data_IF_970319558372
#
_entry.id   IF_970319558372
#
_cell.length_a   1.000
_cell.length_b   1.000
_cell.length_c   1.000
_cell.angle_alpha   90.00
_cell.angle_beta   90.00
_cell.angle_gamma   90.00
#
_symmetry.space_group_name_H-M   'P 1'
#
loop_
_entity.id
_entity.type
_entity.pdbx_description
1 polymer ?
#
# COMPACT_ATOMS: atom_id res chain seq x y z
N UNK A 1 26.09 1.20 0.60
CA UNK A 1 25.42 0.87 -0.54
C UNK A 1 24.70 2.84 -1.09
N UNK A 2 25.34 3.29 -2.23
CA UNK A 2 24.39 3.92 -3.07
C UNK A 2 23.15 3.06 -3.77
N UNK A 3 22.04 4.32 -3.52
CA UNK A 3 20.62 4.10 -4.79
C UNK A 3 20.38 5.30 -5.52
N UNK A 4 20.23 5.00 -6.70
CA UNK A 4 18.84 6.05 -7.51
C UNK A 4 17.98 5.49 -7.57
N UNK A 5 17.02 6.00 -7.19
CA UNK A 5 15.81 5.69 -7.23
C UNK A 5 14.66 6.22 -7.85
N UNK A 6 14.53 6.21 -8.93
CA UNK A 6 13.67 6.55 -10.46
C UNK A 6 12.26 7.01 -10.14
N UNK A 7 11.29 7.56 -9.78
CA UNK A 7 10.19 7.25 -9.51
C UNK A 7 9.08 8.15 -10.49
N UNK A 8 8.04 7.76 -11.41
CA UNK A 8 7.07 9.21 -11.46
C UNK A 8 6.35 9.66 -10.29
N UNK A 9 6.03 9.29 -9.39
CA UNK A 9 5.34 10.02 -8.13
C UNK A 9 5.24 11.58 -7.83
N UNK A 10 4.64 12.06 -7.65
CA UNK A 10 4.25 13.64 -7.03
C UNK A 10 4.50 13.17 -5.91
N UNK A 11 5.28 14.51 -5.53
CA UNK A 11 5.54 14.78 -4.14
C UNK A 11 5.21 16.11 -3.24
N UNK A 12 4.78 16.48 -2.32
CA UNK A 12 3.92 15.72 -1.94
C UNK A 12 2.73 15.51 -2.53
N UNK A 13 2.23 14.22 -2.07
CA UNK A 13 1.22 13.51 -2.53
C UNK A 13 0.28 12.22 -1.34
N UNK A 14 -1.00 12.36 -1.26
CA UNK A 14 -1.71 11.71 -0.32
C UNK A 14 -1.99 10.32 -1.26
N UNK A 15 -1.68 9.57 -2.77
CA UNK A 15 -1.38 9.19 -3.36
C UNK A 15 -0.68 7.96 -2.79
N UNK A 16 -1.08 6.52 -2.93
CA UNK A 16 -0.62 5.12 -2.50
C UNK A 16 0.64 5.43 -3.15
N UNK A 17 1.36 5.50 -3.92
CA UNK A 17 2.13 5.38 -4.79
C UNK A 17 3.18 6.41 -4.50
N UNK A 18 3.14 7.52 -3.96
CA UNK A 18 3.98 8.37 -3.84
C UNK A 18 4.17 8.38 -2.04
N UNK A 19 3.42 7.53 -1.37
CA UNK A 19 3.16 6.71 0.17
C UNK A 19 4.58 4.95 0.33
N UNK A 20 3.95 4.61 -1.07
CA UNK A 20 5.18 3.68 -0.80
C UNK A 20 6.34 3.91 -1.48
N UNK A 21 6.97 4.92 -1.96
CA UNK A 21 7.79 5.55 -2.74
C UNK A 21 8.62 6.14 -1.64
N UNK A 22 7.98 7.05 -1.27
CA UNK A 22 8.92 7.75 0.57
C UNK A 22 9.04 6.61 1.53
N UNK A 23 8.41 5.54 1.72
CA UNK A 23 8.46 4.81 2.62
C UNK A 23 9.64 3.76 2.42
N UNK A 24 9.76 3.31 1.41
CA UNK A 24 10.93 2.27 0.72
C UNK A 24 12.39 3.14 0.63
N UNK A 25 12.15 4.19 0.57
CA UNK A 25 13.48 5.38 0.23
C UNK A 25 13.85 5.03 1.77
N UNK A 26 12.88 5.56 2.47
CA UNK A 26 13.22 5.53 4.06
C UNK A 26 13.70 3.92 4.76
N UNK A 27 13.30 3.30 4.42
CA UNK A 27 13.47 1.83 5.05
C UNK A 27 15.04 1.22 4.27
N UNK A 28 15.13 2.03 2.48
CA UNK A 28 16.53 1.72 2.17
C UNK A 28 17.66 2.68 3.57
N UNK A 29 17.65 3.76 3.41
CA UNK A 29 18.29 4.51 4.35
C UNK A 29 18.57 3.90 5.64
N UNK A 30 17.14 3.65 6.68
CA UNK A 30 17.43 2.68 7.90
C UNK A 30 18.35 1.46 7.63
N UNK A 31 18.25 1.01 6.37
CA UNK A 31 19.08 0.03 6.16
C UNK A 31 20.70 -0.27 5.90
N UNK A 32 20.91 1.53 5.98
CA UNK A 32 22.40 1.68 5.61
C UNK A 32 22.49 2.19 4.15
N UNK A 33 21.50 2.31 3.96
CA UNK A 33 21.47 2.63 1.84
C UNK A 33 21.47 4.57 2.03
N UNK A 34 22.56 4.83 1.27
CA UNK A 34 22.57 6.26 0.91
C UNK A 34 21.87 6.29 -0.26
N UNK A 35 20.40 7.07 -0.43
CA UNK A 35 19.59 7.06 -1.44
C UNK A 35 19.22 8.39 -2.14
N UNK A 36 19.33 8.90 -3.54
CA UNK A 36 18.92 9.64 -3.94
C UNK A 36 17.77 9.67 -4.70
N UNK A 37 16.80 10.14 -4.65
CA UNK A 37 14.89 10.19 -5.19
C UNK A 37 14.98 10.76 -6.33
N UNK A 38 14.90 10.37 -7.15
CA UNK A 38 14.29 11.55 -8.51
C UNK A 38 12.52 11.06 -8.45
N UNK A 39 12.33 12.13 -8.80
CA UNK A 39 10.79 12.33 -8.39
C UNK A 39 10.07 13.89 -9.12
N UNK A 40 8.53 13.60 -9.05
CA UNK A 40 7.94 15.23 -9.46
C UNK A 40 7.79 15.58 -7.88
N UNK A 41 7.97 17.14 -7.88
CA UNK A 41 7.71 17.79 -6.66
C UNK A 41 6.44 18.86 -7.21
N UNK A 42 5.93 18.73 -6.39
CA UNK A 42 4.46 19.49 -6.67
C UNK A 42 4.36 21.05 -6.51
N UNK A 43 5.35 21.04 -5.38
CA UNK A 43 5.59 22.93 -4.75
C UNK A 43 6.24 23.50 -5.01
N UNK A 44 6.91 24.80 -5.12
CA UNK A 44 7.67 25.62 -6.21
C UNK A 44 8.73 25.26 -5.17
N UNK A 45 8.94 25.64 -4.05
CA UNK A 45 10.30 25.55 -3.40
C UNK A 45 10.77 24.25 -3.18
N UNK A 46 11.90 23.55 -3.04
CA UNK A 46 12.65 22.69 -2.73
C UNK A 46 12.99 22.79 -1.82
N UNK A 47 13.04 23.33 -0.51
CA UNK A 47 13.98 23.64 0.40
C UNK A 47 12.65 23.18 1.28
N UNK A 48 11.11 23.58 1.12
CA UNK A 48 10.14 22.82 1.56
C UNK A 48 9.82 21.47 1.79
N UNK A 49 9.81 20.95 1.00
CA UNK A 49 9.83 19.30 0.56
C UNK A 49 10.27 18.66 1.81
N UNK A 50 11.77 18.47 1.97
CA UNK A 50 11.88 17.78 3.01
C UNK A 50 11.07 17.61 4.69
N UNK A 51 10.29 19.10 4.95
CA UNK A 51 9.72 19.77 5.73
C UNK A 51 7.68 18.80 5.51
N UNK A 52 7.64 19.11 3.98
CA UNK A 52 6.71 18.38 3.75
C UNK A 52 6.55 16.77 3.91
N UNK A 53 7.50 16.38 3.79
CA UNK A 53 7.49 14.37 3.59
C UNK A 53 7.54 14.33 5.14
N UNK A 54 7.99 14.88 6.22
CA UNK A 54 7.97 14.71 7.38
C UNK A 54 6.32 14.31 7.84
N UNK A 55 5.91 15.85 7.25
CA UNK A 55 4.32 16.32 7.85
C UNK A 55 3.45 14.92 7.05
N UNK A 56 3.99 15.32 5.86
CA UNK A 56 2.48 13.70 5.15
C UNK A 56 2.80 12.44 6.08
N UNK A 57 4.09 11.89 5.75
CA UNK A 57 4.71 10.41 5.84
C UNK A 57 5.01 10.22 6.98
N UNK A 58 5.46 11.29 8.05
CA UNK A 58 6.08 10.94 9.10
C UNK A 58 7.71 10.34 8.43
N UNK A 59 8.32 11.01 7.51
CA UNK A 59 9.56 10.26 7.12
C UNK A 59 10.23 11.25 6.92
N UNK A 60 11.43 11.09 7.88
CA UNK A 60 12.97 12.04 7.92
C UNK A 60 14.07 11.05 7.93
N UNK A 61 14.80 11.59 6.85
CA UNK A 61 16.37 10.46 7.38
C UNK A 61 17.59 11.31 6.76
N UNK A 62 18.90 11.28 7.00
CA UNK A 62 19.85 12.53 6.64
C UNK A 62 20.55 11.77 5.48
N UNK A 63 20.48 10.68 4.90
CA UNK A 63 20.71 9.62 4.02
C UNK A 63 19.85 9.48 3.01
N UNK A 64 18.61 10.69 3.07
CA UNK A 64 17.73 10.57 1.94
C UNK A 64 18.25 11.84 1.05
N UNK A 65 18.58 11.61 -0.41
CA UNK A 65 18.93 12.66 -1.10
C UNK A 65 17.48 13.02 -2.04
N UNK A 66 16.98 14.41 -2.03
CA UNK A 66 15.68 14.54 -3.04
C UNK A 66 16.18 15.42 -4.53
N UNK A 67 16.32 14.59 -5.46
CA UNK A 67 16.43 15.49 -6.88
C UNK A 67 15.49 15.42 -7.60
N UNK A 68 14.44 16.54 -7.26
CA UNK A 68 13.31 16.65 -7.70
C UNK A 68 13.05 17.60 -8.61
N UNK A 69 12.16 17.50 -9.96
CA UNK A 69 11.94 18.56 -10.75
C UNK A 69 10.44 18.94 -10.38
N UNK A 70 10.42 20.32 -10.54
CA UNK A 70 8.94 21.14 -10.31
C UNK A 70 8.50 20.46 -11.83
N UNK A 71 7.30 20.80 -11.32
CA UNK A 71 6.10 20.30 -12.21
C UNK A 71 4.33 20.36 -11.99
N UNK A 72 4.09 21.51 -13.01
CA UNK A 72 2.43 22.00 -12.82
C UNK A 72 1.82 21.42 -13.31
N UNK A 73 2.27 20.30 -14.68
CA UNK A 73 1.29 19.83 -15.34
C UNK A 73 1.09 18.56 -14.86
N UNK A 74 -0.05 17.67 -15.32
CA UNK A 74 -0.13 16.25 -15.05
C UNK A 74 0.48 15.61 -16.51
N UNK A 75 1.13 16.27 -17.56
CA UNK A 75 1.21 15.53 -18.58
C UNK A 75 3.13 15.64 -18.85
N UNK A 76 3.22 14.40 -19.45
CA UNK A 76 4.88 14.46 -19.84
C UNK A 76 6.17 14.52 -18.70
N UNK A 77 5.46 14.84 -17.64
CA UNK A 77 6.59 14.61 -16.57
C UNK A 77 7.19 13.34 -16.03
N UNK A 78 7.17 12.30 -16.50
CA UNK A 78 7.56 11.10 -16.29
C UNK A 78 8.82 10.93 -17.50
N UNK A 79 8.83 11.72 -18.70
CA UNK A 79 9.46 11.39 -19.68
C UNK A 79 11.30 12.53 -18.94
N UNK A 80 10.38 14.02 -18.33
CA UNK A 80 11.40 14.48 -17.80
C UNK A 80 11.93 14.13 -16.88
N UNK A 81 11.85 13.73 -16.16
CA UNK A 81 11.66 12.75 -14.50
C UNK A 81 13.15 11.73 -15.39
N UNK A 82 12.79 10.61 -16.33
CA UNK A 82 13.88 10.03 -16.68
C UNK A 82 15.03 10.64 -17.74
N UNK A 83 14.90 12.06 -18.09
CA UNK A 83 15.94 12.40 -18.98
C UNK A 83 16.65 12.97 -17.83
N UNK A 84 16.68 13.55 -16.98
CA UNK A 84 16.94 14.21 -15.67
C UNK A 84 17.66 13.04 -15.00
N UNK A 85 17.20 12.27 -14.37
CA UNK A 85 18.14 11.32 -13.56
C UNK A 85 19.11 10.57 -14.33
N UNK A 86 18.53 10.02 -15.58
CA UNK A 86 20.01 9.37 -16.67
C UNK A 86 20.79 10.27 -16.50
N UNK A 87 20.70 11.76 -16.98
CA UNK A 87 21.78 12.48 -17.01
C UNK A 87 22.85 12.49 -15.85
N UNK A 88 22.04 12.70 -14.71
CA UNK A 88 22.62 12.30 -13.41
C UNK A 88 23.39 11.19 -13.18
N UNK A 89 22.71 10.56 -13.22
CA UNK A 89 23.58 8.83 -13.17
C UNK A 89 24.67 8.46 -14.06
N UNK A 90 24.84 9.22 -15.14
CA UNK A 90 26.12 8.83 -16.33
C UNK A 90 26.91 10.03 -15.84
N UNK A 91 27.04 10.81 -15.65
CA UNK A 91 27.86 11.95 -15.14
C UNK A 91 28.34 11.73 -13.70
N UNK A 92 27.73 10.76 -12.74
CA UNK A 92 28.36 10.56 -11.80
C UNK A 92 29.57 9.50 -11.80
N UNK A 93 29.51 9.01 -13.02
CA UNK A 93 30.56 7.66 -13.23
C UNK A 93 30.89 6.35 -12.59
N UNK A 94 29.93 6.07 -11.79
CA UNK A 94 29.77 5.50 -10.70
C UNK A 94 28.70 4.21 -10.85
N UNK A 95 29.16 2.89 -10.27
CA UNK A 95 28.63 2.03 -10.64
C UNK A 95 27.58 1.99 -8.84
N UNK A 96 26.90 2.88 -8.74
CA UNK A 96 25.75 3.05 -7.56
C UNK A 96 24.68 1.96 -8.11
N UNK A 97 23.67 1.14 -7.46
CA UNK A 97 22.62 0.74 -7.55
C UNK A 97 21.15 1.45 -8.17
N UNK A 98 20.79 0.60 -9.15
CA UNK A 98 19.47 1.96 -9.87
C UNK A 98 18.27 0.72 -9.23
N UNK A 99 17.27 1.82 -8.87
CA UNK A 99 15.84 1.35 -9.00
C UNK A 99 15.18 1.98 -9.46
N UNK A 100 14.04 1.69 -10.48
CA UNK A 100 13.49 2.55 -11.16
C UNK A 100 11.90 2.01 -11.31
N UNK A 101 10.99 2.72 -10.87
CA UNK A 101 9.83 2.80 -10.83
C UNK A 101 9.32 3.38 -12.15
N UNK A 102 10.07 3.95 -13.04
CA UNK A 102 10.04 4.79 -14.25
C UNK A 102 10.20 4.27 -15.52
N UNK A 103 9.08 3.82 -16.26
CA UNK A 103 9.36 2.79 -17.14
C UNK A 103 10.51 4.25 -18.18
N UNK A 104 10.58 5.05 -18.33
CA UNK A 104 11.14 5.51 -19.77
C UNK A 104 12.52 5.19 -19.43
N UNK A 105 12.83 5.52 -18.36
CA UNK A 105 14.37 5.93 -17.34
C UNK A 105 14.65 4.46 -17.19
N UNK A 106 13.97 3.36 -17.09
CA UNK A 106 14.20 1.57 -17.15
C UNK A 106 14.64 1.54 -18.33
N UNK A 107 14.18 1.43 -19.24
CA UNK A 107 14.27 1.59 -21.15
C UNK A 107 15.45 2.03 -21.24
N UNK A 108 15.58 3.60 -20.98
CA UNK A 108 16.80 4.23 -21.03
C UNK A 108 17.94 3.42 -20.92
N UNK A 109 18.29 2.81 -19.43
CA UNK A 109 19.10 2.79 -19.15
C UNK A 109 19.48 1.40 -19.53
N UNK A 110 18.69 0.06 -19.28
CA UNK A 110 18.66 -1.02 -19.42
C UNK A 110 18.77 -1.73 -20.82
N UNK A 111 17.95 -0.30 -22.45
CA UNK A 111 17.82 -1.17 -23.29
C UNK A 111 18.73 -0.49 -23.78
N UNK A 112 19.17 0.92 -23.47
CA UNK A 112 19.75 1.18 -24.90
C UNK A 112 21.34 1.54 -24.29
N UNK A 113 21.62 1.68 -22.86
CA UNK A 113 22.58 1.59 -22.33
C UNK A 113 23.64 0.44 -21.43
N UNK A 114 22.68 -0.64 -21.68
CA UNK A 114 22.84 -2.00 -20.90
C UNK A 114 23.46 -1.59 -19.43
N UNK A 115 22.78 -1.08 -18.61
CA UNK A 115 23.01 -1.08 -17.60
C UNK A 115 22.13 -2.11 -16.03
N UNK A 116 22.87 -2.28 -15.73
CA UNK A 116 22.62 -3.24 -14.75
C UNK A 116 21.02 -2.22 -13.62
N UNK A 117 20.04 -2.78 -13.79
CA UNK A 117 18.65 -2.13 -12.86
C UNK A 117 17.89 -2.89 -11.77
N UNK A 118 17.70 -2.56 -11.16
CA UNK A 118 16.15 -3.29 -10.74
C UNK A 118 14.60 -2.39 -10.92
N UNK A 119 14.42 -2.98 -11.69
CA UNK A 119 13.01 -2.71 -12.33
C UNK A 119 11.55 -3.09 -11.66
N UNK A 120 11.42 -1.95 -11.02
CA UNK A 120 9.81 -1.81 -10.19
C UNK A 120 8.72 -1.98 -10.91
N UNK A 121 7.86 -2.89 -10.56
CA UNK A 121 6.44 -2.66 -12.07
C UNK A 121 4.90 -3.09 -10.81
N UNK A 122 4.42 -2.54 -11.10
CA UNK A 122 3.12 -2.57 -10.26
C UNK A 122 1.98 -2.53 -11.17
N UNK A 123 1.81 -3.13 -12.45
CA UNK A 123 1.09 -2.94 -13.09
C UNK A 123 1.63 -3.71 -15.24
N UNK A 124 0.68 -4.28 -15.96
CA UNK A 124 0.93 -4.27 -16.77
C UNK A 124 0.57 -3.43 -17.59
N UNK A 125 1.89 -2.94 -18.58
CA UNK A 125 1.59 -1.72 -19.29
C UNK A 125 0.76 -2.32 -20.37
N UNK A 126 0.15 -1.06 -21.58
CA UNK A 126 -0.36 -1.53 -22.94
C UNK A 126 0.14 -0.51 -24.00
N UNK A 127 -0.19 -0.65 -25.39
CA UNK A 127 0.22 0.14 -26.52
C UNK A 127 1.94 -0.25 -26.60
N UNK A 128 2.54 0.55 -27.10
CA UNK A 128 3.61 1.00 -27.05
C UNK A 128 4.64 1.08 -25.23
N UNK A 129 4.02 1.10 -24.44
CA UNK A 129 4.08 1.01 -23.14
C UNK A 129 4.63 -0.05 -22.69
N UNK A 130 3.77 -1.35 -23.31
CA UNK A 130 3.85 -2.81 -23.11
C UNK A 130 4.88 -3.37 -23.61
N UNK A 131 4.94 -2.69 -24.96
CA UNK A 131 6.55 -3.21 -25.87
C UNK A 131 7.54 -2.80 -25.20
N UNK A 132 7.79 -1.46 -24.58
CA UNK A 132 8.89 -1.03 -23.56
C UNK A 132 9.17 -1.76 -22.46
N UNK A 133 8.15 -2.24 -21.43
CA UNK A 133 8.21 -2.64 -20.39
C UNK A 133 8.77 -3.94 -20.77
N UNK A 134 7.91 -5.22 -21.74
CA UNK A 134 8.72 -6.31 -22.24
C UNK A 134 10.22 -6.56 -22.94
N UNK A 135 10.85 -5.41 -23.22
CA UNK A 135 11.90 -5.06 -24.06
C UNK A 135 12.91 -5.11 -22.44
N UNK A 136 12.51 -4.44 -21.50
CA UNK A 136 13.25 -4.18 -19.96
C UNK A 136 13.26 -5.27 -19.31
N UNK A 137 12.50 -6.27 -19.26
CA UNK A 137 12.42 -7.61 -18.38
C UNK A 137 13.03 -8.49 -19.31
N UNK A 138 13.64 -8.64 -20.08
CA UNK A 138 14.11 -9.35 -20.87
C UNK A 138 15.99 -9.43 -21.02
N UNK A 139 15.53 -8.31 -20.57
CA UNK A 139 17.06 -7.20 -20.59
C UNK A 139 18.11 -8.43 -19.18
N UNK A 140 19.08 -9.29 -19.51
CA UNK A 140 20.04 -10.02 -18.73
C UNK A 140 20.32 -9.69 -17.55
N UNK A 141 20.73 -8.17 -17.64
CA UNK A 141 20.85 -7.24 -16.22
C UNK A 141 19.94 -6.77 -15.73
N UNK A 142 18.69 -7.09 -15.72
CA UNK A 142 17.44 -6.70 -15.24
C UNK A 142 17.18 -7.19 -14.41
N UNK A 143 16.87 -7.31 -12.92
CA UNK A 143 15.58 -7.79 -11.95
C UNK A 143 14.68 -7.31 -12.29
N UNK A 144 13.47 -7.78 -12.05
CA UNK A 144 12.03 -7.09 -12.06
C UNK A 144 11.57 -7.67 -10.70
N UNK A 145 11.35 -6.30 -10.07
CA UNK A 145 10.21 -6.73 -8.96
C UNK A 145 8.47 -6.20 -9.15
N UNK A 146 7.91 -7.32 -8.89
CA UNK A 146 6.95 -6.92 -8.88
C UNK A 146 6.08 -6.93 -7.50
N UNK A 147 4.92 -7.11 -7.18
CA UNK A 147 4.22 -6.58 -5.98
C UNK A 147 3.21 -7.75 -5.37
N UNK A 148 3.41 -8.64 -6.53
CA UNK A 148 2.48 -10.23 -5.73
C UNK A 148 2.77 -11.61 -7.15
N UNK A 149 2.69 -12.30 -6.29
CA UNK A 149 3.04 -13.51 -7.33
C UNK A 149 1.92 -13.59 -8.97
N UNK A 150 0.58 -12.60 -8.72
CA UNK A 150 -0.42 -13.45 -9.85
C UNK A 150 -0.09 -12.05 -10.59
N UNK A 151 0.71 -11.16 -10.12
CA UNK A 151 1.72 -9.55 -11.28
C UNK A 151 2.50 -10.54 -11.91
N UNK A 152 3.23 -11.36 -11.30
CA UNK A 152 4.49 -12.12 -12.46
C UNK A 152 3.72 -12.97 -12.97
N UNK A 153 3.01 -13.64 -12.84
CA UNK A 153 2.28 -14.88 -13.44
C UNK A 153 1.65 -13.77 -14.79
N UNK A 154 1.16 -13.10 -14.63
CA UNK A 154 0.16 -12.43 -15.80
C UNK A 154 1.40 -11.48 -16.20
N UNK A 155 2.03 -11.13 -15.85
CA UNK A 155 3.19 -10.27 -16.93
C UNK A 155 4.53 -11.39 -17.51
N UNK A 156 4.43 -12.73 -16.94
CA UNK A 156 4.62 -13.96 -17.87
C UNK A 156 4.04 -14.23 -19.20
N UNK A 157 3.12 -14.86 -18.75
CA UNK A 157 1.84 -14.93 -19.73
C UNK A 157 2.07 -14.16 -21.25
N UNK A 158 2.03 -12.36 -20.45
CA UNK A 158 1.61 -11.33 -21.72
C UNK A 158 3.35 -11.03 -21.90
N UNK A 159 4.44 -10.91 -21.53
CA UNK A 159 5.37 -10.37 -21.93
C UNK A 159 6.28 -12.21 -22.18
N UNK A 160 6.20 -12.93 -21.68
CA UNK A 160 7.32 -14.02 -21.95
C UNK A 160 8.61 -13.48 -20.76
N UNK A 161 8.35 -13.12 -19.74
CA UNK A 161 9.37 -13.23 -18.74
C UNK A 161 9.98 -14.50 -18.14
N UNK A 162 11.37 -13.89 -18.18
CA UNK A 162 12.15 -15.29 -17.10
C UNK A 162 11.83 -15.50 -15.65
N UNK A 163 11.20 -16.50 -15.52
CA UNK A 163 10.88 -16.30 -13.84
C UNK A 163 11.80 -16.36 -13.06
N UNK A 164 13.30 -16.68 -12.82
CA UNK A 164 14.73 -16.17 -12.03
C UNK A 164 14.81 -15.24 -12.66
N UNK A 165 14.42 -14.29 -13.10
CA UNK A 165 15.23 -12.47 -13.03
C UNK A 165 13.27 -11.68 -12.32
N UNK A 166 12.83 -12.43 -12.00
CA UNK A 166 11.47 -11.76 -11.10
C UNK A 166 11.38 -11.92 -10.05
N UNK A 167 11.67 -10.88 -9.09
CA UNK A 167 11.50 -11.00 -7.59
C UNK A 167 10.27 -10.49 -6.99
N UNK A 168 9.31 -11.33 -6.27
CA UNK A 168 8.07 -10.74 -5.72
C UNK A 168 8.53 -10.22 -4.50
N UNK A 169 8.00 -8.96 -4.70
CA UNK A 169 8.00 -8.13 -3.04
C UNK A 169 6.94 -7.38 -3.28
N UNK A 170 5.60 -7.70 -2.36
CA UNK A 170 4.64 -7.35 -1.54
C UNK A 170 4.90 -5.72 -1.37
N UNK A 171 3.96 -5.51 -1.31
CA UNK A 171 4.12 -4.11 -0.65
C UNK A 171 4.26 -4.06 0.86
N UNK A 172 4.60 -3.54 1.99
CA UNK A 172 5.07 -2.87 3.30
C UNK A 172 3.76 -2.14 4.13
N UNK A 173 4.29 -2.28 5.28
CA UNK A 173 3.76 -1.31 6.78
C UNK A 173 4.97 -0.53 7.13
N UNK A 174 4.97 0.54 7.79
CA UNK A 174 6.45 0.40 8.64
C UNK A 174 6.48 -0.06 9.88
N UNK A 175 7.83 -0.20 9.97
CA UNK A 175 8.16 -0.82 11.19
C UNK A 175 7.49 -0.14 12.68
N UNK A 176 7.55 -0.93 13.63
CA UNK A 176 6.48 -0.46 15.09
C UNK A 176 6.01 -0.34 15.38
N UNK A 177 4.82 -0.57 14.02
CA UNK A 177 3.17 -0.45 14.61
C UNK A 177 3.57 -1.83 15.69
N UNK A 178 2.57 -1.75 16.99
CA UNK A 178 2.64 -2.46 18.00
C UNK A 178 0.68 -2.81 18.06
N UNK A 179 0.39 -3.83 18.50
CA UNK A 179 -0.63 -3.74 19.40
C UNK A 179 -1.24 -3.33 21.01
N UNK A 180 -2.24 -2.74 21.05
CA UNK A 180 -2.67 -2.21 22.55
C UNK A 180 -3.38 -2.64 23.01
N UNK A 181 -3.10 -2.54 24.29
CA UNK A 181 -3.85 -3.17 25.56
C UNK A 181 -5.55 -3.00 25.55
N UNK A 182 -6.54 -3.77 25.85
CA UNK A 182 -7.71 -3.90 25.98
C UNK A 182 -8.08 -2.61 26.38
N UNK A 183 -7.46 -2.06 27.67
CA UNK A 183 -7.73 -0.79 28.51
C UNK A 183 -7.84 0.39 27.81
N UNK A 184 -6.23 0.36 26.69
CA UNK A 184 -5.82 1.34 26.56
C UNK A 184 -6.73 1.62 24.64
N UNK A 185 -7.25 0.59 24.55
CA UNK A 185 -7.65 0.95 23.06
C UNK A 185 -9.88 1.17 23.46
N UNK A 186 -10.25 0.15 24.97
CA UNK A 186 -11.43 1.12 25.24
C UNK A 186 -11.10 2.91 25.62
N UNK A 187 -10.52 3.27 26.27
CA UNK A 187 -9.73 4.75 26.39
C UNK A 187 -10.17 5.76 24.86
N UNK A 188 -8.78 5.30 24.16
CA UNK A 188 -8.71 6.11 23.02
C UNK A 188 -10.42 6.26 22.48
N UNK A 189 -10.94 4.57 21.99
CA UNK A 189 -12.36 4.25 21.51
C UNK A 189 -13.53 5.26 22.22
N UNK A 190 -13.28 4.92 23.36
CA UNK A 190 -14.27 6.49 23.98
C UNK A 190 -14.26 8.02 23.87
N UNK A 191 -12.51 8.27 23.94
CA UNK A 191 -12.64 9.75 23.30
C UNK A 191 -12.67 9.92 22.03
N UNK A 192 -12.41 8.96 21.07
CA UNK A 192 -12.66 9.19 19.41
C UNK A 192 -14.26 9.12 19.33
N UNK A 193 -15.45 8.17 20.19
CA UNK A 193 -16.63 8.38 19.81
C UNK A 193 -17.40 7.84 21.74
N UNK A 194 -17.45 9.44 22.23
CA UNK A 194 -18.23 9.46 23.92
C UNK A 194 -19.22 8.62 24.18
N UNK A 195 -19.85 8.78 23.22
CA UNK A 195 -21.42 7.89 23.11
C UNK A 195 -21.15 6.64 22.83
N UNK A 196 -20.36 5.66 22.86
CA UNK A 196 -20.15 4.39 22.12
C UNK A 196 -19.96 3.59 23.94
N UNK A 197 -19.78 4.47 24.63
CA UNK A 197 -19.15 3.19 25.95
C UNK A 197 -20.69 1.96 26.22
N UNK A 198 -20.23 1.12 26.13
CA UNK A 198 -21.12 0.32 26.69
C UNK A 198 -22.56 -0.43 25.59
N UNK A 199 -22.86 0.57 24.47
CA UNK A 199 -23.95 0.42 23.66
C UNK A 199 -23.45 -0.71 22.57
N UNK A 200 -22.40 -0.86 22.46
CA UNK A 200 -21.82 -1.85 21.29
C UNK A 200 -21.04 -3.04 21.60
N UNK A 201 -21.38 -4.14 20.78
CA UNK A 201 -20.92 -5.48 20.99
C UNK A 201 -19.41 -5.45 20.72
N UNK A 202 -18.80 -5.03 19.35
CA UNK A 202 -18.13 -5.21 18.71
C UNK A 202 -17.88 -3.98 18.22
N UNK A 203 -16.94 -3.05 17.53
CA UNK A 203 -16.37 -2.01 16.65
C UNK A 203 -15.20 -2.31 15.72
N UNK A 204 -16.10 -2.12 14.30
CA UNK A 204 -15.51 -2.63 13.53
C UNK A 204 -14.99 -1.38 12.40
N UNK A 205 -13.70 -1.45 11.97
CA UNK A 205 -13.02 0.11 11.20
C UNK A 205 -12.85 -0.45 10.04
N UNK A 206 -13.50 0.23 9.02
CA UNK A 206 -12.77 0.24 7.60
C UNK A 206 -12.27 1.66 7.24
N UNK A 207 -11.05 1.57 6.66
CA UNK A 207 -10.23 2.48 6.03
C UNK A 207 -9.55 2.25 4.74
N UNK A 208 -9.99 3.39 4.26
CA UNK A 208 -9.37 3.48 2.36
C UNK A 208 -10.53 4.59 2.14
N UNK A 209 -10.08 4.34 0.81
CA UNK A 209 -11.07 5.54 0.09
C UNK A 209 -12.20 4.69 -0.45
N UNK A 210 -13.57 5.43 -0.66
CA UNK A 210 -14.88 5.05 -0.99
C UNK A 210 -15.19 4.79 -2.49
N UNK A 211 -13.77 4.76 -3.45
CA UNK A 211 -13.96 4.69 -4.64
C UNK A 211 -14.75 2.96 -5.02
N UNK A 212 -15.31 2.92 -5.86
CA UNK A 212 -16.05 1.64 -6.74
C UNK A 212 -14.83 0.07 -6.37
N UNK A 213 -15.64 -0.40 -6.09
CA UNK A 213 -15.12 -2.02 -5.53
C UNK A 213 -14.12 -2.23 -4.67
N UNK A 214 -13.79 -1.16 -3.52
CA UNK A 214 -13.68 -0.54 -2.20
C UNK A 214 -14.00 -1.00 -1.17
N UNK A 215 -15.81 -2.03 -1.54
CA UNK A 215 -16.35 -2.37 -0.77
C UNK A 215 -17.25 -1.64 0.39
N UNK A 216 -17.13 -0.17 0.22
CA UNK A 216 -18.11 0.32 1.34
C UNK A 216 -19.61 -0.11 1.36
N UNK A 217 -19.83 -0.29 0.39
CA UNK A 217 -21.50 -1.45 0.46
C UNK A 217 -22.00 -2.59 1.21
N UNK A 218 -21.13 -3.20 1.20
CA UNK A 218 -20.86 -4.46 2.26
C UNK A 218 -20.66 -3.69 3.61
N UNK A 219 -19.82 -3.22 4.05
CA UNK A 219 -19.85 -2.38 5.65
C UNK A 219 -21.03 -1.97 5.31
N UNK A 220 -22.29 -1.07 4.89
CA UNK A 220 -23.15 -0.34 5.04
C UNK A 220 -24.19 -1.36 5.48
N UNK A 221 -24.14 -2.35 4.46
CA UNK A 221 -24.83 -3.41 4.62
C UNK A 221 -25.14 -4.52 5.85
N UNK A 222 -23.70 -4.57 6.60
CA UNK A 222 -23.47 -5.15 7.44
C UNK A 222 -23.96 -3.86 8.74
N UNK A 223 -23.80 -2.73 8.92
CA UNK A 223 -24.92 -1.58 9.84
C UNK A 223 -25.81 -1.86 9.96
N UNK A 224 -26.61 -2.40 8.97
CA UNK A 224 -27.85 -2.42 8.91
C UNK A 224 -28.56 -4.16 9.48
N UNK A 225 -27.44 -5.01 9.29
CA UNK A 225 -28.36 -6.63 9.57
C UNK A 225 -27.17 -6.07 11.16
N UNK A 226 -26.53 -5.79 12.14
CA UNK A 226 -25.96 -5.41 12.95
C UNK A 226 -26.04 -4.92 13.99
N UNK A 227 -27.20 -4.30 14.45
CA UNK A 227 -27.44 -2.97 15.01
C UNK A 227 -26.83 -2.80 16.69
N UNK A 228 -26.10 -4.02 16.87
CA UNK A 228 -25.14 -4.47 18.12
C UNK A 228 -23.68 -4.02 17.72
N UNK A 229 -23.39 -3.79 16.41
CA UNK A 229 -22.52 -3.74 16.28
C UNK A 229 -22.04 -1.83 15.89
N UNK A 230 -20.80 -1.54 16.03
CA UNK A 230 -20.60 -0.07 15.73
C UNK A 230 -19.59 -0.18 14.27
N UNK A 231 -19.63 0.58 13.18
CA UNK A 231 -18.81 0.92 12.20
C UNK A 231 -18.60 2.14 11.50
N UNK A 232 -17.40 2.01 12.22
CA UNK A 232 -16.17 3.52 11.97
C UNK A 232 -15.62 3.47 10.42
N UNK A 233 -15.88 4.40 9.65
CA UNK A 233 -15.33 4.40 8.28
C UNK A 233 -14.12 5.67 8.03
N UNK A 234 -13.35 5.14 7.66
CA UNK A 234 -12.10 6.13 7.55
C UNK A 234 -11.51 6.40 6.36
N UNK A 235 -11.69 7.97 6.25
CA UNK A 235 -11.10 7.79 4.03
C UNK A 235 -11.86 8.59 3.10
N UNK A 236 -12.36 8.53 2.09
CA UNK A 236 -13.47 9.27 1.45
C UNK A 236 -13.28 10.66 1.38
N UNK A 237 -13.24 11.42 0.28
CA UNK A 237 -13.71 12.97 0.21
C UNK A 237 -15.15 13.25 0.55
N UNK A 238 -15.13 14.34 1.61
CA UNK A 238 -16.48 15.52 1.90
C UNK A 238 -17.36 14.85 0.68
N UNK A 239 -17.24 14.79 -0.46
CA UNK A 239 -18.10 14.57 -1.59
C UNK A 239 -18.81 13.23 -0.97
N UNK A 240 -17.98 12.26 -1.51
CA UNK A 240 -18.13 10.77 -1.02
C UNK A 240 -19.15 10.58 0.39
N UNK A 241 -18.54 11.14 1.12
CA UNK A 241 -19.16 10.75 2.49
C UNK A 241 -20.73 11.64 2.56
N UNK A 242 -20.90 12.81 2.00
CA UNK A 242 -21.87 13.41 2.07
C UNK A 242 -23.02 12.72 0.71
N UNK A 243 -22.40 11.93 -0.24
CA UNK A 243 -23.76 11.62 -0.70
C UNK A 243 -23.95 10.17 -0.07
N UNK A 244 -23.01 9.10 0.85
CA UNK A 244 -23.32 8.30 1.91
C UNK A 244 -24.31 8.19 2.78
N UNK A 245 -24.05 9.21 3.31
CA UNK A 245 -24.89 9.66 4.21
C UNK A 245 -25.99 10.20 3.98
N UNK A 246 -26.31 10.84 3.07
CA UNK A 246 -27.64 10.52 2.13
C UNK A 246 -28.24 9.79 1.87
N UNK A 247 -27.81 8.82 1.74
CA UNK A 247 -28.39 7.14 1.33
C UNK A 247 -28.48 5.95 1.98
N UNK A 248 -27.54 6.21 3.31
CA UNK A 248 -27.68 5.34 4.75
C UNK A 248 -27.02 6.51 6.09
N UNK A 249 -28.62 5.99 6.59
CA UNK A 249 -28.34 7.12 8.19
C UNK A 249 -29.14 6.06 9.30
N UNK A 250 -28.23 5.02 9.00
CA UNK A 250 -27.87 3.57 10.43
C UNK A 250 -26.87 4.66 11.48
N UNK A 251 -27.38 4.57 12.86
CA UNK A 251 -27.09 5.43 13.93
C UNK A 251 -25.42 4.50 14.17
N UNK A 252 -25.01 3.50 13.50
CA UNK A 252 -24.45 2.56 14.15
C UNK A 252 -23.18 2.66 13.33
N UNK A 253 -23.34 3.34 11.98
CA UNK A 253 -22.60 3.70 11.13
C UNK A 253 -22.17 5.10 11.24
N UNK A 254 -20.64 5.01 11.26
CA UNK A 254 -20.11 6.45 11.35
C UNK A 254 -19.09 7.08 10.55
N UNK A 255 -19.42 7.78 9.71
CA UNK A 255 -18.25 8.10 8.96
C UNK A 255 -17.46 8.90 9.25
N UNK A 256 -15.88 9.12 9.57
CA UNK A 256 -15.12 10.11 10.26
C UNK A 256 -13.87 10.86 9.47
N UNK A 257 -14.32 10.54 8.13
CA UNK A 257 -13.33 11.02 7.12
C UNK A 257 -12.36 10.95 6.70
N UNK A 258 -11.58 12.22 6.10
CA UNK A 258 -9.33 11.41 5.82
C UNK A 258 -8.59 12.00 7.46
N UNK A 259 -8.02 10.82 7.39
CA UNK A 259 -7.05 10.50 8.79
C UNK A 259 -5.93 10.91 7.83
N UNK A 260 -4.61 11.93 8.25
CA UNK A 260 -3.32 11.38 7.91
C UNK A 260 -2.87 9.91 8.74
N UNK A 261 -2.20 9.37 7.37
CA UNK A 261 -1.44 7.95 7.84
C UNK A 261 -0.74 7.26 8.90
N UNK A 262 -0.21 8.08 9.88
CA UNK A 262 0.39 8.24 11.52
C UNK A 262 -1.04 8.00 12.41
N UNK A 263 -1.99 8.62 12.03
CA UNK A 263 -3.10 8.50 13.29
C UNK A 263 -4.55 7.63 12.53
N UNK A 264 -4.25 7.11 11.20
CA UNK A 264 -4.98 6.00 10.59
C UNK A 264 -4.63 4.95 11.63
N UNK A 265 -3.32 4.41 11.31
CA UNK A 265 -2.37 3.25 12.11
C UNK A 265 -3.00 3.20 13.59
N UNK A 266 -2.79 4.53 14.37
CA UNK A 266 -3.18 4.43 16.18
C UNK A 266 -4.68 3.94 15.84
N UNK A 267 -5.34 4.58 14.90
CA UNK A 267 -7.16 4.13 14.79
C UNK A 267 -7.28 2.90 14.55
N UNK A 268 -6.35 1.57 13.41
CA UNK A 268 -6.53 0.98 13.35
C UNK A 268 -6.34 -0.41 14.14
N UNK A 269 -5.64 0.07 15.56
CA UNK A 269 -5.04 -0.77 16.61
C UNK A 269 -6.29 -0.28 17.96
N UNK A 270 -7.37 0.33 17.74
CA UNK A 270 -8.06 0.50 18.80
C UNK A 270 -9.41 -0.20 18.48
N UNK A 271 -9.93 -0.54 17.15
CA UNK A 271 -11.22 -1.35 16.46
C UNK A 271 -11.07 -2.51 17.28
N UNK A 272 -12.18 -3.44 17.08
CA UNK A 272 -12.17 -4.74 17.74
C UNK A 272 -12.12 -5.60 16.47
N UNK A 273 -12.31 -5.56 15.37
CA UNK A 273 -12.07 -5.98 14.13
C UNK A 273 -11.64 -5.03 12.82
N UNK A 274 -11.01 -4.68 12.15
CA UNK A 274 -11.05 -4.82 10.57
C UNK A 274 -11.61 -5.24 9.84
N UNK A 275 -11.47 -4.22 8.81
CA UNK A 275 -13.08 -4.60 7.86
C UNK A 275 -12.00 -4.44 6.19
N UNK A 276 -11.98 -5.68 5.47
CA UNK A 276 -10.87 -5.44 4.24
C UNK A 276 -11.98 -5.54 3.03
N UNK A 277 -12.73 -4.94 2.40
CA UNK A 277 -14.17 -5.82 1.87
C UNK A 277 -14.01 -6.05 0.24
N UNK A 278 -12.86 -5.40 -0.59
CA UNK A 278 -12.20 -5.75 -1.77
C UNK A 278 -13.43 -6.48 -2.57
N UNK A 279 -13.52 -6.20 -3.99
CA UNK A 279 -14.68 -6.41 -4.36
C UNK A 279 -13.77 -7.23 -5.70
N UNK A 280 -14.56 -7.88 -6.43
CA UNK A 280 -13.61 -8.63 -7.97
C UNK A 280 -13.20 -7.54 -9.01
N UNK A 281 -13.76 -6.26 -8.57
CA UNK A 281 -13.29 -5.24 -9.38
C UNK A 281 -12.88 -4.28 -8.58
N UNK A 282 -11.33 -3.71 -8.82
CA UNK A 282 -11.34 -2.84 -7.87
C UNK A 282 -10.67 -1.45 -8.55
N UNK A 283 -11.38 -0.46 -8.59
CA UNK A 283 -10.60 0.78 -9.15
C UNK A 283 -9.67 1.52 -8.42
N UNK A 284 -8.86 2.03 -8.83
CA UNK A 284 -7.87 2.93 -8.18
C UNK A 284 -8.61 4.98 -8.55
N UNK A 285 -9.75 4.79 -8.86
CA UNK A 285 -9.84 6.64 -8.98
C UNK A 285 -9.96 6.63 -10.60
N UNK A 286 -9.70 5.61 -11.45
CA UNK A 286 -9.15 6.10 -12.87
C UNK A 286 -9.46 5.32 -13.66
N UNK A 287 -10.61 5.87 -14.30
CA UNK A 287 -10.93 4.71 -15.37
C UNK A 287 -10.64 4.05 -16.38
N UNK A 288 -11.35 2.82 -16.29
CA UNK A 288 -10.49 1.24 -16.54
C UNK A 288 -9.65 1.28 -16.32
N UNK A 289 -8.52 1.16 -15.30
CA UNK A 289 -7.96 0.56 -14.56
C UNK A 289 -8.79 -0.24 -13.13
N UNK A 290 -8.74 -1.60 -13.37
CA UNK A 290 -8.74 -2.41 -12.56
C UNK A 290 -8.07 -3.41 -11.84
N UNK A 291 -7.23 -3.09 -10.66
CA UNK A 291 -6.40 -3.76 -9.89
C UNK A 291 -6.62 -5.26 -9.10
N UNK A 292 -7.64 -5.90 -9.15
CA UNK A 292 -8.65 -6.85 -8.23
C UNK A 292 -7.19 -7.99 -8.67
N UNK A 293 -7.05 -8.00 -9.31
CA UNK A 293 -6.24 -9.64 -10.17
C UNK A 293 -4.49 -9.31 -9.59
N UNK A 294 -4.64 -8.39 -9.47
CA UNK A 294 -2.61 -8.46 -8.88
C UNK A 294 -2.61 -7.23 -7.73
N UNK A 295 -3.33 -6.65 -7.07
CA UNK A 295 -3.26 -5.92 -5.92
C UNK A 295 -2.20 -6.31 -4.74
N UNK A 296 -1.21 -5.53 -4.26
CA UNK A 296 -0.74 -5.56 -3.18
C UNK A 296 -1.38 -4.30 -2.10
N UNK A 297 -2.62 -4.22 -1.58
CA UNK A 297 -2.56 -3.05 -0.62
C UNK A 297 -1.97 -2.79 0.60
N UNK A 298 -1.38 -1.53 0.48
CA UNK A 298 -0.62 -1.43 1.64
C UNK A 298 -1.07 -1.72 2.85
N UNK A 299 -2.62 -1.20 3.30
CA UNK A 299 -3.59 -1.46 4.25
C UNK A 299 -3.19 -2.61 4.71
N UNK A 300 -3.35 -3.49 4.07
CA UNK A 300 -3.54 -5.29 4.47
C UNK A 300 -2.00 -5.51 5.71
N UNK A 301 -1.15 -5.02 5.30
CA UNK A 301 -0.10 -5.08 6.01
C UNK A 301 0.04 -4.20 7.36
N UNK A 302 -0.30 -2.76 6.73
CA UNK A 302 -1.27 -1.84 7.98
C UNK A 302 -1.69 -2.57 9.12
N UNK A 303 -2.97 -3.44 8.52
CA UNK A 303 -3.87 -3.90 9.52
C UNK A 303 -3.29 -5.24 9.91
N UNK A 304 -2.44 -6.18 9.35
CA UNK A 304 -1.88 -6.99 9.68
C UNK A 304 -1.28 -6.48 11.06
N UNK A 305 -0.04 -5.53 11.03
CA UNK A 305 0.63 -4.50 11.89
C UNK A 305 0.22 -4.20 13.40
N UNK A 306 -1.55 -4.16 12.79
CA UNK A 306 -1.79 -3.40 13.82
C UNK A 306 -2.99 -4.54 15.09
N UNK A 307 -2.17 -6.02 14.58
CA UNK A 307 -2.68 -6.94 15.42
C UNK A 307 -4.13 -7.05 15.52
N UNK A 308 -4.86 -6.82 15.38
CA UNK A 308 -6.27 -6.69 15.41
C UNK A 308 -7.29 -7.79 14.46
N UNK A 309 -7.70 -8.77 14.66
CA UNK A 309 -9.06 -9.27 13.58
C UNK A 309 -9.06 -9.09 12.69
N UNK A 310 -8.79 -9.79 11.29
CA UNK A 310 -9.20 -9.33 10.11
C UNK A 310 -10.13 -10.22 9.74
N UNK A 311 -11.38 -9.65 9.06
CA UNK A 311 -12.15 -9.86 7.93
C UNK A 311 -11.85 -9.33 6.31
N UNK A 312 -11.60 -9.89 5.73
CA UNK A 312 -10.97 -9.96 3.89
C UNK A 312 -11.90 -10.37 3.23
N UNK A 313 -12.05 -9.33 2.17
CA UNK A 313 -12.60 -10.75 0.83
C UNK A 313 -11.52 -11.53 0.47
N UNK A 314 -12.25 -12.76 0.04
CA UNK A 314 -11.75 -13.74 -0.26
C UNK A 314 -11.31 -14.06 -1.85
N UNK A 315 -10.15 -13.14 -1.93
CA UNK A 315 -9.57 -13.02 -3.54
C UNK A 315 -8.23 -13.30 -3.91
N UNK A 316 -7.84 -14.52 -4.48
CA UNK A 316 -7.17 -15.03 -4.88
C UNK A 316 -5.70 -14.27 -4.69
N UNK A 317 -5.50 -13.34 -5.18
CA UNK A 317 -4.49 -12.34 -4.89
C UNK A 317 -3.62 -12.23 -3.21
N UNK A 318 -5.11 -12.20 -2.77
CA UNK A 318 -4.94 -11.39 -0.99
C UNK A 318 -4.62 -12.46 -0.04
N UNK A 319 -4.81 -14.19 -1.11
CA UNK A 319 -4.97 -15.22 -0.21
C UNK A 319 -3.76 -15.48 -0.48
N UNK A 320 -2.45 -14.50 -1.33
CA UNK A 320 -0.52 -15.19 -1.55
C UNK A 320 -0.72 -14.13 0.11
N UNK A 321 -1.15 -13.58 0.86
CA UNK A 321 -0.92 -13.07 2.45
C UNK A 321 -1.81 -13.26 3.22
N UNK A 322 -3.14 -13.52 2.98
CA UNK A 322 -3.72 -14.04 3.93
C UNK A 322 -4.78 -15.18 4.42
N UNK A 323 -4.39 -15.78 5.39
CA UNK A 323 -4.87 -17.33 5.22
C UNK A 323 -6.16 -17.79 6.33
N UNK A 324 -7.01 -17.90 5.81
CA UNK A 324 -8.50 -18.18 6.46
C UNK A 324 -8.16 -18.95 7.63
N UNK A 325 -9.05 -18.14 8.45
CA UNK A 325 -8.62 -18.73 10.22
C UNK A 325 -7.54 -19.43 10.91
N UNK A 326 -6.36 -18.59 10.49
CA UNK A 326 -4.72 -17.96 10.80
C UNK A 326 -4.18 -16.91 11.45
N UNK A 327 -4.23 -15.73 9.99
CA UNK A 327 -4.50 -14.76 10.22
C UNK A 327 -4.91 -13.49 9.93
N UNK A 328 -6.33 -14.00 9.60
CA UNK A 328 -7.38 -13.43 9.09
C UNK A 328 -8.55 -14.50 9.35
N UNK A 329 -10.29 -13.69 8.77
CA UNK A 329 -11.15 -14.48 8.34
C UNK A 329 -11.45 -13.87 6.91
N UNK A 330 -11.83 -15.05 5.90
CA UNK A 330 -12.06 -14.64 4.81
C UNK A 330 -13.76 -14.73 4.28
N UNK A 331 -14.26 -13.88 3.24
CA UNK A 331 -15.69 -13.96 3.13
C UNK A 331 -15.90 -13.77 1.83
N UNK A 332 -16.86 -14.33 1.26
CA UNK A 332 -16.78 -14.41 0.05
C UNK A 332 -17.31 -12.32 -0.75
N UNK A 333 -16.68 -11.92 -1.26
CA UNK A 333 -16.90 -10.43 -1.93
C UNK A 333 -18.14 -9.93 -1.82
N UNK A 334 -19.15 -10.19 -2.52
CA UNK A 334 -20.36 -9.66 -2.75
C UNK A 334 -21.68 -10.69 -1.47
N UNK A 335 -20.98 -11.23 -0.73
CA UNK A 335 -22.12 -11.97 0.18
C UNK A 335 -21.74 -11.53 1.24
N UNK A 336 -23.19 -10.94 1.45
CA UNK A 336 -23.11 -10.29 2.71
C UNK A 336 -23.55 -11.00 4.38
N UNK A 337 -24.16 -12.56 3.89
CA UNK A 337 -24.07 -13.68 4.56
C UNK A 337 -22.70 -14.16 5.39
N UNK A 338 -22.04 -14.18 4.36
CA UNK A 338 -20.65 -14.82 4.44
C UNK A 338 -19.74 -13.79 5.14
N UNK A 339 -19.96 -12.53 5.36
CA UNK A 339 -19.50 -11.36 5.85
C UNK A 339 -19.74 -11.47 7.61
N UNK A 340 -20.89 -11.49 7.61
CA UNK A 340 -22.04 -11.72 8.84
C UNK A 340 -21.05 -12.90 9.85
N UNK A 341 -21.13 -14.02 9.15
CA UNK A 341 -21.01 -15.20 9.53
C UNK A 341 -19.28 -15.37 10.35
N UNK A 342 -18.50 -14.27 9.20
CA UNK A 342 -17.11 -13.85 9.78
C UNK A 342 -16.62 -13.38 11.05
N UNK A 343 -18.11 -12.16 11.10
CA UNK A 343 -18.36 -11.77 12.38
C UNK A 343 -18.80 -12.16 13.45
N UNK A 344 -19.84 -13.18 13.36
CA UNK A 344 -20.05 -13.84 14.27
C UNK A 344 -19.36 -14.72 14.99
N UNK A 345 -17.86 -16.07 13.71
CA UNK A 345 -17.20 -16.23 14.63
C UNK A 345 -16.16 -15.54 15.17
N UNK A 346 -15.80 -14.04 15.01
CA UNK A 346 -14.45 -13.22 15.87
C UNK A 346 -15.55 -12.92 17.46
N UNK A 347 -16.76 -12.16 17.42
CA UNK A 347 -17.30 -12.07 18.45
C UNK A 347 -17.82 -13.19 19.59
N UNK A 348 -18.27 -14.46 18.67
CA UNK A 348 -18.58 -15.65 19.72
C UNK A 348 -17.06 -16.22 19.63
N UNK A 349 -15.72 -15.72 19.68
CA UNK A 349 -14.61 -16.49 20.26
C UNK A 349 -13.50 -15.65 20.79
N UNK A 350 -13.41 -14.89 21.51
CA UNK A 350 -12.12 -14.20 22.34
C UNK A 350 -11.03 -14.87 21.60
N UNK A 351 -10.72 -16.33 22.06
CA UNK A 351 -9.42 -16.99 21.71
C UNK A 351 -9.29 -16.76 20.24
N UNK A 352 -10.51 -17.15 19.50
CA UNK A 352 -9.93 -17.16 17.69
C UNK A 352 -9.44 -15.64 17.57
N UNK A 353 -10.63 -14.73 18.20
CA UNK A 353 -9.64 -13.26 17.95
C UNK A 353 -8.62 -12.85 18.23
N UNK A 354 -7.91 -13.28 19.52
CA UNK A 354 -6.46 -12.85 19.72
C UNK A 354 -5.43 -13.71 18.96
N UNK A 355 -5.89 -15.13 18.89
CA UNK A 355 -5.17 -16.15 17.67
C UNK A 355 -4.74 -15.48 16.45
N UNK A 356 -5.93 -15.11 16.23
CA UNK A 356 -5.89 -14.24 14.19
C UNK A 356 -4.85 -12.83 14.62
N UNK A 357 -5.17 -12.04 15.44
CA UNK A 357 -4.79 -11.03 15.79
C UNK A 357 -3.20 -11.21 16.21
N UNK A 358 -2.54 -11.80 16.77
CA UNK A 358 -1.41 -12.30 17.07
C UNK A 358 -0.30 -13.00 15.85
N UNK A 359 -1.37 -13.91 15.30
CA UNK A 359 -0.72 -14.53 13.69
C UNK A 359 -0.81 -13.70 12.70
N UNK A 360 -1.61 -12.77 12.68
CA UNK A 360 -1.11 -11.40 11.73
C UNK A 360 -0.08 -10.34 11.76
N UNK A 361 0.29 -10.34 13.62
CA UNK A 361 1.17 -9.38 13.75
C UNK A 361 2.26 -10.01 13.47
N UNK A 362 2.61 -11.08 14.03
CA UNK A 362 4.00 -11.76 13.87
C UNK A 362 4.29 -12.01 12.12
N UNK A 363 3.50 -12.29 11.92
CA UNK A 363 3.65 -12.30 10.42
C UNK A 363 4.31 -11.19 9.61
N UNK A 364 3.67 -9.50 9.68
CA UNK A 364 3.37 -8.62 9.76
C UNK A 364 5.34 -8.61 10.24
N UNK A 365 5.68 -8.36 11.27
CA UNK A 365 6.78 -8.45 11.83
C UNK A 365 8.07 -9.30 11.09
N UNK A 366 7.39 -10.48 10.71
CA UNK A 366 8.59 -11.13 10.08
C UNK A 366 9.48 -10.68 8.73
N UNK A 367 8.02 -10.48 8.12
CA UNK A 367 7.65 -10.69 6.55
C UNK A 367 7.70 -8.98 5.64
N UNK A 368 6.71 -8.22 6.01
CA UNK A 368 5.78 -7.41 5.56
C UNK A 368 6.04 -5.81 6.43
N UNK A 369 7.04 -5.67 7.01
CA UNK A 369 7.89 -4.47 7.04
C UNK A 369 8.58 -3.83 5.60
N UNK A 370 8.55 -2.34 5.75
CA UNK A 370 9.64 -1.70 4.96
C UNK A 370 10.65 -1.79 4.73
N UNK A 371 11.14 -2.21 5.84
CA UNK A 371 12.70 -2.43 6.40
C UNK A 371 12.48 -3.82 5.66
N UNK A 372 12.30 -5.10 6.43
CA UNK A 372 12.57 -6.46 5.29
C UNK A 372 11.66 -6.42 3.66
N UNK A 373 11.45 -5.23 3.50
CA UNK A 373 11.42 -5.35 1.71
C UNK A 373 12.60 -4.47 1.43
N UNK A 374 13.15 -3.82 1.90
CA UNK A 374 14.42 -2.90 1.76
C UNK A 374 15.61 -3.77 2.23
N UNK A 375 16.29 -4.41 2.83
CA UNK A 375 16.60 -5.56 2.89
C UNK A 375 17.07 -6.59 1.70
N UNK A 376 15.82 -7.56 1.85
CA UNK A 376 15.72 -7.60 -0.20
C UNK A 376 15.62 -7.19 -1.15
N UNK A 377 15.85 -5.81 -1.49
CA UNK A 377 16.30 -4.83 -2.48
C UNK A 377 17.35 -4.57 -2.42
N UNK A 378 18.63 -4.40 -1.36
CA UNK A 378 19.81 -4.42 -0.78
C UNK A 378 20.18 -6.18 -1.91
N UNK A 379 19.75 -7.33 -1.51
CA UNK A 379 20.29 -8.00 -1.48
C UNK A 379 20.21 -8.29 -3.11
N UNK A 380 19.00 -8.38 -3.44
CA UNK A 380 18.94 -8.15 -5.03
C UNK A 380 19.70 -7.48 -5.69
N UNK A 381 20.33 -6.23 -4.95
CA UNK A 381 20.99 -5.17 -5.76
C UNK A 381 22.46 -5.93 -6.10
N UNK A 382 23.10 -6.14 -4.51
CA UNK A 382 24.37 -7.11 -4.87
C UNK A 382 24.56 -8.32 -5.61
N UNK A 383 23.48 -8.68 -6.16
CA UNK A 383 23.30 -9.54 -7.52
C UNK A 383 23.68 -9.69 -8.58
N UNK A 384 23.71 -7.86 -8.93
CA UNK A 384 23.43 -7.08 -10.20
C UNK A 384 24.54 -7.20 -10.69
#
# INVERSE_FOLDING_TARGET
>A
MRFHYISPSALPSRAANSVHVVWQCAALCRSGAEVTLYAKRTIPEAQKLEAELRSVYGVDHPSLNLDTTYCNSRYGNSLSIAYHAVCSIRRAGRRDAILSRNLYAAFWLAVLHRTPLLFETHQLETGFRKWMQRSIMRCPWVTTIVISEHLAKYLAEHHGTEPHRTLVLHDAAPAGISPVSITERRDKLHALVPDAQGAWKQVCGYFGHLYPGRGIEIVEAMAVARKDCLFLVFGGTETDIAARRTSNRQANLAFMGHVPHPVARDLMRIVDILLMPYQESVSIGVAGHDTARWMSPMKMFEYLGAGVPIISSDLPVLREVLLDGENCLLARPSDIDSWLAALDRIAGSPELAARIGSNAHNQYKRQHTWTRRAEKIIEAAYEL
#
